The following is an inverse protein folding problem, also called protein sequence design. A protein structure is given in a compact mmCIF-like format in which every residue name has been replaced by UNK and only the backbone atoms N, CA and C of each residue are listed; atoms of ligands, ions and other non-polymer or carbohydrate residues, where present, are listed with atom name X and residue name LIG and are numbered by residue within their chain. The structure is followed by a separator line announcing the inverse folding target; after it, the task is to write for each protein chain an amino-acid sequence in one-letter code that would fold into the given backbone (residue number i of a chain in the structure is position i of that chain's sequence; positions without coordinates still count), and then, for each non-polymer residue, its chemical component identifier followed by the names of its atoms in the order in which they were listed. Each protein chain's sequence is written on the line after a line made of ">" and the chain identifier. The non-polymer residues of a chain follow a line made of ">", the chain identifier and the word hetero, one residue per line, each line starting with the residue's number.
data_IF_249972895945
#
_entry.id   IF_249972895945
#
_cell.length_a   1.000
_cell.length_b   1.000
_cell.length_c   1.000
_cell.angle_alpha   90.00
_cell.angle_beta   90.00
_cell.angle_gamma   90.00
#
_symmetry.space_group_name_H-M   'P 1'
#
loop_
_entity.id
_entity.type
_entity.pdbx_description
1 polymer ?
#
# COMPACT_ATOMS: atom_id res chain seq x y z
N UNK A 1 -33.93 -36.21 30.58
CA UNK A 1 -32.69 -36.92 30.37
C UNK A 1 -32.22 -36.07 29.21
N UNK A 2 -33.01 -35.83 28.19
CA UNK A 2 -32.80 -34.86 26.96
C UNK A 2 -32.18 -33.50 27.03
N UNK A 3 -32.51 -32.78 27.94
CA UNK A 3 -32.46 -31.35 28.06
C UNK A 3 -30.46 -31.77 28.59
N UNK A 4 -30.33 -32.52 29.03
CA UNK A 4 -29.15 -32.44 30.02
C UNK A 4 -27.78 -32.93 28.47
N UNK A 5 -28.59 -34.36 27.90
CA UNK A 5 -27.82 -34.90 26.46
C UNK A 5 -27.97 -33.86 25.20
N UNK A 6 -29.01 -32.74 25.20
CA UNK A 6 -28.77 -31.43 24.19
C UNK A 6 -27.91 -30.48 24.36
N UNK A 7 -27.38 -30.25 26.19
CA UNK A 7 -27.13 -29.17 26.90
C UNK A 7 -25.27 -29.76 26.51
N UNK A 8 -25.19 -30.78 26.63
CA UNK A 8 -23.44 -31.40 26.74
C UNK A 8 -23.29 -31.40 24.91
N UNK A 9 -24.17 -32.06 24.40
CA UNK A 9 -23.80 -31.92 22.55
C UNK A 9 -23.80 -30.16 22.32
N UNK A 10 -23.76 -29.52 22.55
CA UNK A 10 -23.66 -27.66 22.61
C UNK A 10 -22.60 -27.50 22.81
N UNK A 11 -21.79 -27.78 23.73
CA UNK A 11 -20.63 -27.80 24.92
C UNK A 11 -19.64 -28.30 23.99
N UNK A 12 -19.81 -29.70 23.25
CA UNK A 12 -19.23 -30.22 22.61
C UNK A 12 -18.48 -29.87 21.70
N UNK A 13 -19.73 -29.35 20.66
CA UNK A 13 -19.74 -28.56 19.82
C UNK A 13 -19.33 -27.22 19.27
N UNK A 14 -19.51 -26.35 20.25
CA UNK A 14 -19.08 -25.57 20.91
C UNK A 14 -17.18 -25.14 21.10
N UNK A 15 -17.17 -26.10 21.92
CA UNK A 15 -15.62 -26.33 21.96
C UNK A 15 -14.96 -27.08 20.85
N UNK A 16 -15.48 -27.85 19.66
CA UNK A 16 -14.49 -28.35 18.66
C UNK A 16 -14.74 -27.40 17.27
N UNK A 17 -15.80 -26.49 17.64
CA UNK A 17 -15.71 -25.25 15.89
C UNK A 17 -14.73 -23.77 16.90
N UNK A 18 -14.71 -24.29 18.13
CA UNK A 18 -13.56 -23.47 18.54
C UNK A 18 -12.12 -23.78 18.51
N UNK A 19 -12.22 -24.92 18.33
CA UNK A 19 -10.77 -25.81 18.14
C UNK A 19 -10.37 -25.66 16.84
N UNK A 20 -11.13 -25.84 15.91
CA UNK A 20 -11.10 -25.55 14.48
C UNK A 20 -11.21 -24.53 13.98
N UNK A 21 -11.55 -23.06 14.52
CA UNK A 21 -11.74 -21.75 14.48
C UNK A 21 -10.05 -21.38 14.09
N UNK A 22 -9.43 -21.76 14.94
CA UNK A 22 -7.87 -21.11 14.76
C UNK A 22 -6.83 -21.59 13.11
N UNK A 23 -6.86 -23.24 13.57
CA UNK A 23 -6.68 -24.01 12.37
C UNK A 23 -7.28 -23.75 11.10
N UNK A 24 -8.54 -23.05 11.03
CA UNK A 24 -9.33 -22.81 9.86
C UNK A 24 -9.57 -21.69 9.21
N UNK A 25 -8.89 -20.61 10.23
CA UNK A 25 -8.48 -18.90 9.94
C UNK A 25 -7.08 -19.14 9.66
N UNK A 26 -6.22 -19.85 9.98
CA UNK A 26 -4.81 -19.96 9.61
C UNK A 26 -4.59 -20.70 7.65
N UNK A 27 -5.84 -21.80 7.20
CA UNK A 27 -5.47 -22.33 6.10
C UNK A 27 -6.61 -20.76 5.47
N UNK A 28 -7.21 -20.67 5.95
CA UNK A 28 -7.83 -19.61 5.14
C UNK A 28 -6.66 -18.31 4.77
N UNK A 29 -6.05 -17.97 5.64
CA UNK A 29 -5.19 -17.02 5.32
C UNK A 29 -4.12 -17.29 4.66
N UNK A 30 -3.85 -18.87 4.80
CA UNK A 30 -2.59 -19.22 3.51
C UNK A 30 -3.30 -19.07 2.35
N UNK A 31 -4.24 -19.79 2.01
CA UNK A 31 -5.19 -19.81 0.76
C UNK A 31 -5.13 -18.57 -0.09
N UNK A 32 -5.60 -17.22 0.54
CA UNK A 32 -5.40 -16.34 0.23
C UNK A 32 -4.23 -15.44 -0.02
N UNK A 33 -3.01 -15.78 0.75
CA UNK A 33 -2.03 -15.54 0.14
C UNK A 33 -1.61 -15.86 -0.76
N UNK A 34 -1.81 -17.24 -0.87
CA UNK A 34 -0.74 -18.31 -2.00
C UNK A 34 -0.98 -17.48 -3.25
N UNK A 35 -2.50 -17.74 -3.55
CA UNK A 35 -3.03 -17.66 -4.85
C UNK A 35 -3.67 -16.85 -5.15
N UNK A 36 -5.00 -15.74 -4.26
CA UNK A 36 -5.41 -14.64 -5.21
C UNK A 36 -4.45 -13.66 -4.56
N UNK A 37 -3.62 -13.19 -3.57
CA UNK A 37 -2.99 -12.09 -3.82
C UNK A 37 -1.64 -12.13 -4.83
N UNK A 38 -1.02 -13.41 -5.03
CA UNK A 38 -0.11 -13.64 -6.15
C UNK A 38 -0.51 -13.10 -7.29
N UNK A 39 -1.88 -13.50 -7.83
CA UNK A 39 -2.47 -12.79 -8.72
C UNK A 39 -2.72 -11.69 -8.88
N UNK A 40 -3.05 -10.86 -7.92
CA UNK A 40 -3.61 -9.39 -8.24
C UNK A 40 -2.29 -8.62 -7.87
N UNK A 41 -0.68 -9.13 -7.09
CA UNK A 41 0.48 -8.68 -7.21
C UNK A 41 0.58 -8.93 -9.01
N UNK A 42 0.39 -9.62 -9.39
CA UNK A 42 0.87 -10.06 -10.97
C UNK A 42 0.22 -9.03 -11.79
N UNK A 43 -0.89 -9.35 -12.10
CA UNK A 43 -1.46 -8.36 -12.56
C UNK A 43 -1.47 -6.79 -12.30
N UNK A 44 -1.17 -6.30 -11.20
CA UNK A 44 -0.38 -5.14 -10.74
C UNK A 44 0.55 -4.43 -11.14
N UNK A 45 1.35 -5.76 -11.91
CA UNK A 45 2.54 -5.78 -12.47
C UNK A 45 2.48 -5.11 -14.16
N UNK A 46 1.74 -6.40 -14.31
CA UNK A 46 1.52 -6.01 -16.15
C UNK A 46 0.56 -5.06 -16.13
N UNK A 47 -0.62 -3.94 -15.45
CA UNK A 47 -1.45 -2.64 -15.35
C UNK A 47 -0.44 -1.82 -15.08
N UNK A 48 0.52 -1.67 -14.39
CA UNK A 48 1.77 -1.05 -14.42
C UNK A 48 2.72 -0.81 -16.08
N UNK A 49 2.87 -2.03 -16.71
CA UNK A 49 3.33 -1.75 -17.81
C UNK A 49 2.80 -1.33 -18.57
N UNK A 50 1.45 -0.96 -18.36
CA UNK A 50 0.61 -0.81 -19.74
C UNK A 50 0.29 0.56 -19.34
N UNK A 51 0.23 1.01 -17.89
CA UNK A 51 0.35 2.27 -17.81
C UNK A 51 1.49 3.18 -18.10
N UNK A 52 2.51 2.83 -18.34
CA UNK A 52 3.76 3.46 -18.89
C UNK A 52 3.82 3.13 -20.65
N UNK A 53 2.87 2.39 -21.04
CA UNK A 53 2.61 2.31 -22.16
C UNK A 53 1.62 3.83 -22.90
N UNK A 54 0.66 4.11 -21.60
CA UNK A 54 -0.16 5.22 -22.20
C UNK A 54 0.28 6.07 -22.12
N UNK A 55 1.14 6.42 -20.75
CA UNK A 55 1.75 7.37 -20.51
C UNK A 55 2.86 8.76 -21.56
N UNK A 56 4.25 6.63 -22.08
CA UNK A 56 4.42 7.14 -23.15
C UNK A 56 3.65 7.57 -24.63
N UNK A 57 3.00 7.14 -24.88
CA UNK A 57 1.92 7.42 -25.76
C UNK A 57 1.51 8.63 -25.43
N UNK A 58 1.49 9.77 -24.86
CA UNK A 58 1.29 11.01 -25.04
C UNK A 58 -0.35 10.88 -24.83
N UNK A 59 -1.38 9.97 -24.76
CA UNK A 59 -2.79 10.09 -24.57
C UNK A 59 -3.27 11.14 -23.47
N UNK A 60 -2.81 11.99 -23.16
CA UNK A 60 -2.71 12.78 -21.65
C UNK A 60 -2.85 13.60 -22.18
N UNK A 61 -1.39 14.08 -23.80
CA UNK A 61 -0.86 14.95 -23.97
C UNK A 61 0.62 15.58 -23.13
N UNK A 62 1.13 16.39 -23.12
CA UNK A 62 2.34 16.86 -22.47
C UNK A 62 2.01 17.44 -21.02
N UNK A 63 1.14 17.28 -20.90
CA UNK A 63 0.73 17.82 -19.06
C UNK A 63 1.28 16.75 -17.88
N UNK A 64 1.82 17.48 -17.55
CA UNK A 64 2.07 16.69 -16.13
C UNK A 64 1.28 15.84 -15.07
N UNK A 65 1.38 14.84 -15.13
CA UNK A 65 0.66 13.89 -14.01
C UNK A 65 1.27 13.57 -12.63
N UNK A 66 0.15 13.18 -11.74
CA UNK A 66 0.14 13.03 -10.29
C UNK A 66 -0.31 11.92 -9.93
N UNK A 67 -0.08 10.51 -9.83
CA UNK A 67 -0.03 9.43 -9.72
C UNK A 67 -0.30 9.12 -7.85
N UNK A 68 -1.72 8.94 -7.72
CA UNK A 68 -1.62 8.67 -6.21
C UNK A 68 -2.55 7.26 -6.32
N UNK A 69 -1.84 6.40 -5.58
CA UNK A 69 -2.23 4.92 -5.37
C UNK A 69 -2.01 4.65 -4.04
N UNK A 70 -3.23 3.81 -3.30
CA UNK A 70 -2.92 2.88 -2.53
C UNK A 70 -3.27 1.45 -2.62
N UNK A 71 -2.47 0.79 -1.73
CA UNK A 71 -1.97 -1.17 -1.80
C UNK A 71 -1.90 -1.61 -2.71
N UNK A 72 -2.30 -2.28 -4.00
CA UNK A 72 -2.03 -2.80 -5.40
C UNK A 72 -2.01 -1.55 -6.19
N UNK A 73 -2.45 -0.55 -6.10
CA UNK A 73 -2.79 0.55 -6.69
C UNK A 73 -1.75 1.42 -6.76
N UNK A 74 -0.58 1.80 -5.72
CA UNK A 74 0.42 2.32 -5.30
C UNK A 74 1.69 1.02 -6.12
N UNK A 75 1.42 0.03 -5.95
CA UNK A 75 2.60 -1.39 -6.93
C UNK A 75 2.20 -1.25 -8.81
N UNK A 76 1.18 -1.18 -8.87
CA UNK A 76 0.98 -0.50 -10.04
C UNK A 76 1.61 0.68 -10.72
N UNK A 77 1.51 2.07 -9.75
CA UNK A 77 2.33 2.94 -10.22
C UNK A 77 3.57 3.28 -9.68
N UNK A 78 4.52 1.98 -9.09
CA UNK A 78 5.63 1.98 -9.52
C UNK A 78 6.36 0.88 -10.34
N UNK A 79 5.62 0.20 -10.77
CA UNK A 79 5.95 -0.46 -11.97
C UNK A 79 5.41 0.60 -13.38
N UNK A 80 5.02 0.84 -13.19
CA UNK A 80 4.79 1.86 -14.06
C UNK A 80 6.37 2.70 -14.42
N UNK A 81 6.35 3.34 -13.21
CA UNK A 81 7.57 4.23 -13.33
C UNK A 81 8.81 2.93 -13.31
N UNK A 82 9.17 2.29 -13.13
CA UNK A 82 10.46 1.13 -13.21
C UNK A 82 10.43 1.03 -14.70
N UNK A 83 9.13 0.62 -15.85
CA UNK A 83 9.10 0.67 -16.88
C UNK A 83 9.64 1.71 -17.81
N UNK A 84 9.18 3.08 -17.02
CA UNK A 84 9.65 4.46 -17.42
C UNK A 84 11.15 4.72 -17.57
N UNK A 85 11.49 4.28 -16.34
CA UNK A 85 13.05 4.39 -16.10
C UNK A 85 13.41 3.33 -17.31
N UNK A 86 13.16 1.98 -18.02
CA UNK A 86 13.71 1.51 -18.91
C UNK A 86 13.97 2.03 -20.57
N UNK A 87 13.00 3.12 -20.55
CA UNK A 87 12.96 3.59 -21.74
C UNK A 87 13.46 5.16 -22.26
N UNK A 88 14.42 5.74 -21.31
CA UNK A 88 15.17 6.81 -21.67
C UNK A 88 14.77 7.83 -21.99
N UNK A 89 13.29 8.34 -22.21
CA UNK A 89 12.93 9.34 -22.97
C UNK A 89 11.79 9.97 -22.09
N UNK A 90 11.02 9.68 -21.02
CA UNK A 90 10.24 9.99 -20.31
C UNK A 90 10.20 9.91 -18.82
N UNK A 91 11.42 10.91 -17.90
CA UNK A 91 11.71 11.14 -16.79
C UNK A 91 10.66 12.28 -16.37
N UNK A 92 10.06 13.42 -17.74
CA UNK A 92 9.25 14.51 -17.19
C UNK A 92 8.27 14.05 -17.46
N UNK A 93 7.43 13.50 -17.47
CA UNK A 93 5.93 13.73 -17.88
C UNK A 93 5.29 13.52 -16.27
N UNK A 94 5.64 12.54 -15.15
CA UNK A 94 5.32 12.27 -13.73
C UNK A 94 5.96 13.10 -12.79
N UNK A 95 4.97 14.09 -12.28
CA UNK A 95 5.40 15.18 -11.59
C UNK A 95 5.54 14.95 -9.86
N UNK A 96 3.82 14.27 -9.68
CA UNK A 96 4.34 13.93 -8.19
C UNK A 96 3.74 12.37 -8.06
N UNK A 97 4.04 11.61 -6.84
CA UNK A 97 3.62 10.39 -6.54
C UNK A 97 3.58 10.53 -5.00
N UNK A 98 2.36 9.74 -4.83
CA UNK A 98 1.84 9.66 -3.51
C UNK A 98 1.94 7.69 -3.32
N UNK A 99 2.20 7.04 -2.38
CA UNK A 99 2.13 5.47 -2.57
C UNK A 99 1.57 5.70 -1.13
N UNK A 100 0.45 4.97 -1.16
CA UNK A 100 -0.45 4.83 0.45
C UNK A 100 -0.45 3.33 0.76
N UNK A 101 -0.23 2.77 2.01
CA UNK A 101 0.18 1.55 2.52
C UNK A 101 0.60 0.36 1.45
N UNK A 102 1.99 0.29 1.06
CA UNK A 102 2.34 -0.07 -0.91
C UNK A 102 2.78 -1.53 -0.32
N UNK A 103 2.51 -2.40 -0.92
CA UNK A 103 3.39 -3.47 -0.88
C UNK A 103 4.38 -4.21 -1.85
N UNK A 104 4.87 -3.17 -1.99
CA UNK A 104 6.52 -3.33 -2.65
C UNK A 104 7.52 -3.89 -2.00
N UNK A 105 8.24 -4.01 -1.92
CA UNK A 105 9.90 -5.12 -1.27
C UNK A 105 10.78 -3.58 -1.25
N UNK A 106 11.13 -3.56 -0.45
CA UNK A 106 12.29 -1.96 -0.45
C UNK A 106 13.58 -2.59 -0.82
N UNK A 107 13.98 -3.87 -0.92
CA UNK A 107 15.39 -4.48 -1.40
C UNK A 107 14.96 -4.73 -2.59
N UNK A 108 13.88 -5.86 -2.80
CA UNK A 108 14.11 -6.49 -3.93
C UNK A 108 13.55 -5.62 -5.32
N UNK A 109 13.44 -4.12 -5.43
CA UNK A 109 12.85 -3.34 -6.51
C UNK A 109 13.68 -2.15 -6.72
N UNK A 110 14.02 -1.65 -7.77
CA UNK A 110 14.48 -0.44 -8.15
C UNK A 110 13.68 0.79 -7.94
N UNK A 111 13.76 1.10 -6.28
CA UNK A 111 13.40 2.78 -5.89
C UNK A 111 13.86 3.55 -6.80
N UNK A 112 15.80 3.36 -6.48
CA UNK A 112 16.65 4.68 -7.41
C UNK A 112 15.82 5.17 -8.94
N UNK A 113 15.41 4.11 -9.91
CA UNK A 113 14.96 3.90 -10.85
C UNK A 113 14.16 4.89 -10.82
N UNK A 114 12.64 4.44 -10.27
CA UNK A 114 11.63 4.69 -10.05
C UNK A 114 11.67 6.33 -9.37
N UNK A 115 12.45 6.56 -8.18
CA UNK A 115 12.73 8.25 -8.04
C UNK A 115 13.22 9.23 -8.79
N UNK A 116 14.20 8.60 -9.99
CA UNK A 116 14.49 9.66 -11.16
C UNK A 116 13.63 9.38 -12.06
N UNK A 117 12.52 9.15 -12.18
CA UNK A 117 11.31 9.07 -12.85
C UNK A 117 10.01 10.27 -12.53
N UNK A 118 10.43 10.95 -11.23
CA UNK A 118 9.39 11.72 -10.51
C UNK A 118 10.56 13.26 -10.77
N UNK A 119 9.20 14.14 -11.09
CA UNK A 119 10.19 15.62 -11.05
C UNK A 119 10.06 15.84 -9.65
N UNK A 120 8.96 16.12 -9.04
CA UNK A 120 8.66 16.61 -7.93
C UNK A 120 8.71 15.51 -6.68
N UNK A 121 7.29 15.89 -6.05
CA UNK A 121 7.50 14.97 -4.38
C UNK A 121 7.36 13.65 -4.50
N UNK A 122 8.04 12.49 -4.17
CA UNK A 122 7.57 11.17 -4.20
C UNK A 122 7.19 10.74 -2.50
N UNK A 123 6.07 10.55 -2.52
CA UNK A 123 5.79 10.57 -1.17
C UNK A 123 5.26 8.80 -1.01
N UNK A 124 5.94 8.35 0.23
CA UNK A 124 5.57 7.01 0.71
C UNK A 124 5.12 7.11 2.04
N UNK A 125 3.41 7.13 2.30
CA UNK A 125 2.44 7.41 3.11
C UNK A 125 2.48 5.59 3.91
N UNK A 126 3.43 5.49 4.79
CA UNK A 126 3.34 4.08 5.43
C UNK A 126 2.45 3.82 7.40
N UNK A 127 2.15 2.98 7.12
CA UNK A 127 1.85 2.82 9.07
C UNK A 127 2.27 1.21 9.19
N UNK A 128 2.76 1.75 10.72
CA UNK A 128 4.12 0.81 11.51
C UNK A 128 2.85 -0.26 12.00
N UNK A 129 1.18 0.05 11.76
CA UNK A 129 0.07 -0.70 12.61
C UNK A 129 -0.48 -1.68 11.49
N UNK A 130 -0.46 -1.48 10.36
CA UNK A 130 -0.91 -2.44 9.13
C UNK A 130 -0.63 -3.39 9.39
N UNK A 131 -1.62 -4.27 9.88
CA UNK A 131 -1.58 -5.65 10.11
C UNK A 131 -2.17 -6.66 8.69
N UNK A 132 -2.48 -6.25 8.08
CA UNK A 132 -2.54 -6.63 6.55
C UNK A 132 -1.41 -7.34 6.02
N UNK A 133 -0.59 -5.78 5.69
CA UNK A 133 0.70 -6.26 5.12
C UNK A 133 1.99 -6.98 6.05
N UNK A 134 1.35 -6.75 7.54
CA UNK A 134 2.08 -7.66 8.40
C UNK A 134 1.62 -8.74 8.41
N UNK A 135 1.01 -9.36 8.37
CA UNK A 135 0.73 -10.99 8.44
C UNK A 135 0.98 -11.40 6.77
N UNK A 136 0.66 -10.72 5.47
CA UNK A 136 0.47 -11.71 4.57
C UNK A 136 1.82 -11.41 4.27
N UNK A 137 2.29 -10.79 4.28
CA UNK A 137 3.93 -10.63 3.98
C UNK A 137 4.66 -11.03 4.90
N UNK A 138 5.10 -11.01 6.33
CA UNK A 138 5.77 -12.01 7.34
C UNK A 138 5.16 -12.89 6.94
N UNK A 139 4.37 -13.90 6.60
CA UNK A 139 3.81 -15.11 6.59
C UNK A 139 4.78 -15.69 5.26
N UNK A 140 4.74 -14.60 4.60
CA UNK A 140 5.50 -14.95 3.38
C UNK A 140 7.19 -15.21 3.61
N UNK A 141 7.79 -14.73 4.74
CA UNK A 141 8.97 -14.92 4.42
C UNK A 141 10.15 -14.55 4.24
N UNK A 142 9.89 -14.21 3.65
CA UNK A 142 11.03 -14.17 1.79
C UNK A 142 11.14 -12.43 1.55
N UNK A 143 10.67 -11.40 2.16
CA UNK A 143 10.74 -10.08 1.58
C UNK A 143 11.18 -9.29 2.67
N UNK A 144 12.20 -8.56 2.72
CA UNK A 144 13.08 -7.65 3.55
C UNK A 144 12.37 -6.84 4.11
N UNK A 145 11.19 -6.25 4.31
CA UNK A 145 10.66 -5.56 4.61
C UNK A 145 9.92 -4.63 3.48
N UNK A 146 8.67 -3.75 3.87
CA UNK A 146 7.51 -3.13 2.97
C UNK A 146 7.58 -1.49 2.77
N UNK A 147 7.38 -1.17 1.80
CA UNK A 147 7.56 0.49 1.86
C UNK A 147 6.20 1.29 2.60
N UNK A 148 5.23 -0.05 2.48
CA UNK A 148 3.82 0.42 2.98
C UNK A 148 3.73 0.49 4.87
N UNK A 149 4.81 -0.54 5.41
CA UNK A 149 4.88 -0.18 6.70
C UNK A 149 6.02 0.25 7.25
N UNK A 150 6.79 0.51 6.47
CA UNK A 150 8.06 1.10 7.00
C UNK A 150 8.63 1.87 5.76
N UNK A 151 9.89 3.32 6.66
CA UNK A 151 10.39 4.11 5.87
C UNK A 151 11.34 3.22 4.42
N UNK A 152 11.63 4.08 3.42
CA UNK A 152 12.02 3.91 2.50
C UNK A 152 13.66 4.65 2.35
N UNK A 153 14.94 4.22 2.22
CA UNK A 153 16.25 5.16 2.26
C UNK A 153 16.51 5.63 1.23
N UNK A 154 16.01 5.41 0.57
CA UNK A 154 16.31 6.29 -0.70
C UNK A 154 15.98 7.74 -0.39
N UNK A 155 17.21 8.94 -1.23
CA UNK A 155 16.90 9.93 -1.31
C UNK A 155 16.40 10.68 -2.08
N UNK A 156 15.41 11.94 -1.46
CA UNK A 156 14.60 12.40 -2.30
C UNK A 156 12.80 11.81 -2.71
N UNK A 157 12.73 10.55 -1.63
CA UNK A 157 11.50 9.96 -0.99
C UNK A 157 11.11 10.64 0.07
N UNK A 158 9.95 11.32 0.42
CA UNK A 158 9.61 11.80 1.37
C UNK A 158 8.82 10.65 2.29
N UNK A 159 9.05 10.03 3.48
CA UNK A 159 8.41 9.28 4.05
C UNK A 159 7.78 9.84 5.10
N UNK A 160 6.53 9.46 5.28
CA UNK A 160 5.35 10.50 6.14
C UNK A 160 4.89 9.23 6.80
N UNK A 161 4.52 9.20 8.36
CA UNK A 161 3.47 8.15 9.07
C UNK A 161 2.20 8.42 9.12
N UNK A 162 1.85 7.80 8.99
CA UNK A 162 0.14 8.11 9.32
C UNK A 162 -0.67 6.72 9.82
N UNK A 163 0.36 5.88 10.78
CA UNK A 163 0.05 5.45 11.74
C UNK A 163 -1.09 5.60 12.83
N UNK A 164 -1.22 6.81 13.01
CA UNK A 164 -2.10 7.69 13.66
C UNK A 164 -3.16 7.97 13.27
N UNK A 165 -3.58 7.55 11.93
CA UNK A 165 -4.56 8.15 10.99
C UNK A 165 -5.19 6.14 10.63
N UNK A 166 -4.78 5.75 11.00
CA UNK A 166 -4.99 3.61 9.96
C UNK A 166 -4.88 2.98 11.09
N UNK A 167 -5.77 2.94 11.57
CA UNK A 167 -6.34 1.35 12.50
C UNK A 167 -6.18 0.40 11.85
N UNK A 168 -5.94 -0.05 10.25
CA UNK A 168 -5.64 -1.19 9.59
C UNK A 168 -5.35 -0.85 7.95
N UNK A 169 -5.56 -1.84 7.27
CA UNK A 169 -4.85 -1.34 5.36
C UNK A 169 -6.69 -1.27 4.58
N UNK A 170 -7.26 -1.39 5.17
CA UNK A 170 -8.79 -1.29 4.58
C UNK A 170 -8.76 0.39 4.71
N UNK A 171 -8.35 1.32 5.96
CA UNK A 171 -8.31 2.51 6.58
C UNK A 171 -8.00 3.47 5.45
N UNK A 172 -7.00 2.85 4.78
CA UNK A 172 -6.47 4.04 3.70
C UNK A 172 -7.16 4.67 2.96
N UNK A 173 -8.50 3.72 2.91
CA UNK A 173 -9.82 4.14 1.36
C UNK A 173 -10.86 5.19 1.82
N UNK A 174 -10.70 5.66 3.19
CA UNK A 174 -11.47 6.37 3.77
C UNK A 174 -10.47 7.76 4.61
N UNK A 175 -9.13 7.43 4.83
CA UNK A 175 -8.15 7.98 5.02
C UNK A 175 -7.24 8.99 3.93
N UNK A 176 -7.66 8.30 2.85
CA UNK A 176 -7.08 8.99 1.80
C UNK A 176 -7.65 10.59 1.77
N UNK A 177 -8.33 10.91 1.68
CA UNK A 177 -8.79 12.57 1.71
C UNK A 177 -7.56 13.14 2.90
N UNK A 178 -8.22 12.93 4.15
CA UNK A 178 -7.46 13.81 5.05
C UNK A 178 -5.85 13.60 4.63
N UNK A 179 -5.23 12.66 4.20
CA UNK A 179 -3.89 12.36 4.04
C UNK A 179 -3.27 13.23 3.19
N UNK A 180 -4.33 13.45 1.91
CA UNK A 180 -3.58 14.00 0.49
C UNK A 180 -3.94 15.69 1.07
N UNK A 181 -4.67 16.02 1.93
CA UNK A 181 -5.17 17.68 2.71
C UNK A 181 -3.30 17.47 3.26
N UNK A 182 -3.25 16.60 4.28
CA UNK A 182 -2.12 16.86 5.25
C UNK A 182 -0.74 17.14 4.52
N UNK A 183 -0.91 16.49 3.27
CA UNK A 183 0.28 16.80 2.20
C UNK A 183 0.62 17.68 2.12
N UNK A 184 -0.46 18.36 1.53
CA UNK A 184 -0.35 20.11 1.06
C UNK A 184 -0.14 19.82 -0.13
N UNK A 185 0.01 18.50 -0.78
CA UNK A 185 0.54 18.27 -2.36
C UNK A 185 0.96 19.52 -3.19
N UNK A 186 0.12 20.48 -3.11
CA UNK A 186 0.50 21.40 -4.04
C UNK A 186 1.67 22.66 -3.56
N UNK A 187 1.93 22.54 -2.62
CA UNK A 187 3.62 23.06 -1.97
C UNK A 187 4.30 22.13 -2.36
N UNK A 188 5.61 22.93 -2.83
CA UNK A 188 6.87 22.46 -3.29
C UNK A 188 7.84 22.29 -2.42
N UNK A 189 7.56 22.30 -1.06
CA UNK A 189 8.05 21.77 -0.27
C UNK A 189 7.59 20.95 0.48
N UNK A 190 8.06 19.86 1.36
CA UNK A 190 7.39 18.71 2.10
C UNK A 190 6.97 19.32 3.59
N UNK A 191 5.65 19.74 3.38
CA UNK A 191 4.77 20.17 5.06
C UNK A 191 4.01 19.19 5.53
N UNK A 192 4.69 18.39 6.22
CA UNK A 192 3.79 17.46 6.95
C UNK A 192 3.58 18.26 8.84
N UNK A 193 2.62 18.95 8.79
CA UNK A 193 2.21 19.15 10.49
C UNK A 193 1.75 17.88 10.97
N UNK A 194 2.55 17.26 12.07
CA UNK A 194 2.14 16.19 12.93
C UNK A 194 0.53 16.98 14.31
N UNK A 195 -0.06 17.56 13.67
CA UNK A 195 -1.00 17.95 14.63
C UNK A 195 -2.42 18.96 13.79
N UNK A 196 -3.82 18.68 13.81
CA UNK A 196 -4.17 19.80 13.22
C UNK A 196 -4.49 21.19 13.40
N UNK A 197 -4.64 21.68 12.12
CA UNK A 197 -4.50 23.43 12.71
C UNK A 197 -5.16 23.85 14.14
N UNK A 198 -4.36 24.47 14.66
CA UNK A 198 -5.39 24.73 15.79
C UNK A 198 -6.31 26.27 15.48
N UNK A 199 -7.60 25.99 15.27
CA UNK A 199 -8.65 26.68 15.47
C UNK A 199 -8.55 28.28 16.02
N UNK A 200 -8.52 29.55 15.07
CA UNK A 200 -8.33 30.68 15.82
C UNK A 200 -9.13 31.17 16.55
N UNK A 201 -8.41 31.41 18.14
CA UNK A 201 -9.36 31.48 19.21
C UNK A 201 -9.81 33.36 18.96
N UNK A 202 -10.81 33.45 18.79
CA UNK A 202 -11.72 34.49 18.94
C UNK A 202 -11.08 35.60 19.88
#
# INVERSE_FOLDING_TARGET
>A
MELMRQGAMLTVLGTLLAALAWPATLLAATDFIDSKWTIAIDRSDKAGKLLAEVLLKGLQGNRPVTLVGYSLGARVIFKCLETLAETEHSAEVVERVVLLGAPISIKDEKWEAARKMVAGRFVNAYSTSDWTLGVAFRASLLTQGLAGIQPITVPGIENVDVTDLIEGHSSYLWATQQILEQLELDAYYPVFRSSPPREPRE
#
